data_IF_712989779220
#
_entry.id   IF_712989779220
#
_cell.length_a   1.000
_cell.length_b   1.000
_cell.length_c   1.000
_cell.angle_alpha   90.00
_cell.angle_beta   90.00
_cell.angle_gamma   90.00
#
_symmetry.space_group_name_H-M   'P 1'
#
loop_
_entity.id
_entity.type
_entity.pdbx_description
1 polymer ?
#
# COMPACT_ATOMS: atom_id res chain seq x y z
N UNK A 1 45.88 -26.80 21.12
CA UNK A 1 44.50 -26.54 21.07
C UNK A 1 44.20 -25.49 22.12
N UNK A 2 43.74 -24.84 20.98
CA UNK A 2 42.69 -23.51 21.17
C UNK A 2 41.84 -23.41 20.39
N UNK A 3 40.46 -23.01 20.83
CA UNK A 3 39.76 -21.97 20.65
C UNK A 3 38.64 -22.12 19.19
N UNK A 4 38.23 -23.38 18.70
CA UNK A 4 36.81 -23.66 17.73
C UNK A 4 35.36 -22.95 18.75
N UNK A 5 35.21 -21.25 19.15
CA UNK A 5 34.21 -20.88 19.86
C UNK A 5 34.11 -19.61 19.10
N UNK A 6 34.59 -18.85 18.09
CA UNK A 6 33.94 -17.72 18.22
C UNK A 6 33.68 -17.50 16.15
N UNK A 7 33.32 -18.19 15.78
CA UNK A 7 32.57 -17.77 14.36
C UNK A 7 31.42 -18.73 13.76
N UNK A 8 30.30 -18.07 15.02
CA UNK A 8 28.87 -17.87 14.99
C UNK A 8 27.87 -16.70 15.26
N UNK A 9 28.45 -15.75 15.78
CA UNK A 9 28.01 -14.69 16.01
C UNK A 9 27.93 -13.43 14.87
N UNK A 10 28.07 -13.66 13.57
CA UNK A 10 27.89 -12.53 12.94
C UNK A 10 27.42 -12.94 11.85
N UNK A 11 26.72 -14.31 11.54
CA UNK A 11 25.77 -14.10 10.60
C UNK A 11 23.98 -14.15 10.91
N UNK A 12 23.75 -13.61 12.26
CA UNK A 12 22.24 -13.05 13.02
C UNK A 12 21.76 -11.88 12.43
N UNK A 13 22.74 -10.67 12.45
CA UNK A 13 22.77 -9.15 12.56
C UNK A 13 22.38 -9.00 11.18
N UNK A 14 21.89 -9.90 9.89
CA UNK A 14 21.19 -9.29 8.77
C UNK A 14 19.61 -9.29 8.56
N UNK A 15 19.43 -9.58 9.55
CA UNK A 15 17.86 -9.00 9.77
C UNK A 15 17.67 -7.47 10.58
N UNK A 16 16.73 -6.60 9.14
CA UNK A 16 16.82 -5.51 9.94
C UNK A 16 17.13 -4.03 9.21
N UNK A 17 17.46 -4.41 7.62
CA UNK A 17 17.84 -2.75 7.23
C UNK A 17 16.86 -2.94 5.76
N UNK A 18 15.61 -3.02 5.94
CA UNK A 18 14.79 -2.86 4.22
C UNK A 18 14.97 -1.09 4.07
N UNK A 19 15.39 -0.98 3.18
CA UNK A 19 16.54 0.28 2.58
C UNK A 19 14.99 0.98 1.40
N UNK A 20 15.03 2.12 1.46
CA UNK A 20 13.93 2.78 0.34
C UNK A 20 14.35 1.97 -0.75
N UNK A 21 15.32 1.83 -1.44
CA UNK A 21 15.55 0.77 -2.52
C UNK A 21 14.66 0.09 -2.51
N UNK A 22 14.42 -1.29 -1.83
CA UNK A 22 13.71 -2.26 -1.76
C UNK A 22 12.21 -1.81 -1.58
N UNK A 23 11.58 -0.87 -0.89
CA UNK A 23 10.40 -0.21 -0.66
C UNK A 23 9.64 0.15 -2.07
N UNK A 24 10.84 1.34 -2.96
CA UNK A 24 9.88 1.65 -3.80
C UNK A 24 10.15 0.51 -4.98
N UNK A 25 10.68 -0.51 -5.09
CA UNK A 25 11.18 -1.56 -6.14
C UNK A 25 9.59 -2.50 -5.78
N UNK A 26 9.14 -2.82 -4.42
CA UNK A 26 7.80 -3.04 -3.99
C UNK A 26 6.42 -2.26 -4.70
N UNK A 27 6.79 -1.44 -4.89
CA UNK A 27 5.34 -0.63 -5.05
C UNK A 27 5.40 -0.76 -6.67
N UNK A 28 6.90 -0.43 -7.54
CA UNK A 28 6.98 -0.27 -8.46
C UNK A 28 6.79 -1.97 -9.29
N UNK A 29 7.03 -2.65 -8.29
CA UNK A 29 6.83 -4.53 -8.58
C UNK A 29 5.18 -5.12 -8.69
N UNK A 30 4.23 -4.21 -7.92
CA UNK A 30 3.11 -3.95 -8.01
C UNK A 30 2.46 -3.72 -9.16
N UNK A 31 3.06 -2.23 -9.71
CA UNK A 31 2.50 -1.56 -10.59
C UNK A 31 2.90 -2.34 -12.20
N UNK A 32 4.15 -2.76 -13.07
CA UNK A 32 4.00 -3.79 -13.19
C UNK A 32 3.19 -4.86 -13.52
N UNK A 33 3.39 -5.77 -12.46
CA UNK A 33 2.58 -7.07 -12.34
C UNK A 33 1.12 -6.53 -12.69
N UNK A 34 0.27 -5.44 -12.31
CA UNK A 34 -1.15 -4.76 -12.58
C UNK A 34 -1.45 -4.47 -14.00
N UNK A 35 -0.13 -4.24 -14.77
CA UNK A 35 -0.22 -3.71 -15.78
C UNK A 35 -0.30 -4.60 -16.98
N UNK A 36 0.89 -5.83 -16.66
CA UNK A 36 0.84 -7.07 -16.96
C UNK A 36 -0.05 -7.60 -16.76
N UNK A 37 -1.07 -7.75 -16.13
CA UNK A 37 -2.54 -8.28 -15.79
C UNK A 37 -3.26 -7.37 -16.62
N UNK A 38 -3.83 -5.69 -16.66
CA UNK A 38 -4.09 -5.22 -17.54
C UNK A 38 -4.27 -5.57 -18.72
N UNK A 39 -2.67 -5.54 -19.70
CA UNK A 39 -2.18 -5.91 -20.56
C UNK A 39 -2.86 -7.40 -21.47
N UNK A 40 -3.28 -8.29 -20.42
CA UNK A 40 -3.47 -9.46 -20.76
C UNK A 40 -5.18 -9.93 -21.02
N UNK A 41 -5.61 -8.29 -21.16
CA UNK A 41 -6.89 -8.38 -21.58
C UNK A 41 -8.18 -9.41 -20.76
N UNK A 42 -8.16 -9.85 -20.09
CA UNK A 42 -9.09 -10.87 -19.56
C UNK A 42 -8.90 -10.29 -17.79
N UNK A 43 -9.93 -10.68 -17.43
CA UNK A 43 -10.35 -10.17 -16.02
C UNK A 43 -10.04 -8.81 -14.94
N UNK A 44 -9.77 -8.21 -16.20
CA UNK A 44 -9.52 -6.63 -16.26
C UNK A 44 -10.00 -6.28 -14.42
N UNK A 45 -11.44 -6.33 -14.51
CA UNK A 45 -12.03 -6.16 -12.89
C UNK A 45 -11.32 -6.50 -11.40
N UNK A 46 -10.46 -7.89 -11.98
CA UNK A 46 -10.14 -8.91 -10.67
C UNK A 46 -8.32 -8.48 -10.80
N UNK A 47 -7.87 -8.23 -11.70
CA UNK A 47 -6.72 -7.36 -11.28
C UNK A 47 -6.75 -6.17 -10.86
N UNK A 48 -8.08 -4.65 -11.26
CA UNK A 48 -8.18 -4.02 -10.53
C UNK A 48 -8.22 -3.83 -9.37
N UNK A 49 -9.04 -5.06 -8.72
CA UNK A 49 -9.31 -5.35 -7.67
C UNK A 49 -8.61 -5.90 -6.83
N UNK A 50 -7.44 -6.63 -6.90
CA UNK A 50 -6.33 -7.47 -6.33
C UNK A 50 -5.32 -6.13 -6.74
N UNK A 51 -5.03 -5.39 -7.61
CA UNK A 51 -4.02 -4.43 -7.16
C UNK A 51 -4.65 -3.32 -6.07
N UNK A 52 -5.61 -3.00 -6.11
CA UNK A 52 -6.07 -2.07 -4.49
C UNK A 52 -6.14 -2.66 -3.49
N UNK A 53 -6.49 -4.10 -3.04
CA UNK A 53 -6.19 -4.76 -1.93
C UNK A 53 -4.40 -5.01 -0.96
N UNK A 54 -3.87 -5.25 -2.54
CA UNK A 54 -2.23 -5.02 -2.61
C UNK A 54 -2.04 -3.90 -2.24
N UNK A 55 -2.58 -2.59 -2.34
CA UNK A 55 -2.24 -1.22 -2.16
C UNK A 55 -2.70 -0.64 -1.01
N UNK A 56 -3.81 -1.24 -0.73
CA UNK A 56 -4.53 -0.91 1.05
C UNK A 56 -3.59 -1.53 1.66
N UNK A 57 -2.88 -2.76 1.43
CA UNK A 57 -2.13 -3.80 2.41
C UNK A 57 -0.77 -3.54 2.84
N UNK A 58 -0.47 -2.44 1.78
CA UNK A 58 1.08 -1.44 1.97
C UNK A 58 0.97 -0.61 2.82
N UNK A 59 -0.16 0.22 3.10
CA UNK A 59 -0.57 1.21 3.37
C UNK A 59 -0.58 1.07 4.99
N UNK A 60 -1.34 0.09 5.61
CA UNK A 60 -1.08 -0.75 6.96
C UNK A 60 0.42 -0.96 7.60
N UNK A 61 0.89 -1.81 6.50
CA UNK A 61 2.50 -2.30 7.01
C UNK A 61 3.33 -0.88 6.57
N UNK A 62 3.34 0.22 6.28
CA UNK A 62 3.70 1.36 6.38
C UNK A 62 3.40 2.13 7.71
N UNK A 63 2.28 2.02 7.64
CA UNK A 63 1.80 2.90 9.08
C UNK A 63 2.31 2.25 10.60
N UNK A 64 2.01 1.14 10.47
CA UNK A 64 2.59 0.23 11.62
C UNK A 64 4.28 0.81 11.85
N UNK A 65 4.78 0.42 10.41
CA UNK A 65 6.14 0.61 10.94
C UNK A 65 6.66 2.15 11.21
N UNK A 66 6.39 2.78 10.59
CA UNK A 66 6.17 4.26 11.00
C UNK A 66 5.82 4.30 12.41
N UNK A 67 5.03 3.93 12.56
CA UNK A 67 3.95 4.72 13.85
C UNK A 67 5.28 3.58 15.30
N UNK A 68 5.68 2.64 14.90
CA UNK A 68 6.45 2.00 16.11
C UNK A 68 8.20 2.61 15.71
N UNK A 69 8.36 3.45 15.21
CA UNK A 69 9.38 4.13 14.65
C UNK A 69 9.79 5.54 15.38
N UNK A 70 8.63 5.57 16.23
CA UNK A 70 8.18 7.48 16.54
C UNK A 70 8.61 7.04 17.60
N UNK A 71 8.84 8.78 18.67
CA UNK A 71 8.60 8.54 20.32
C UNK A 71 7.14 9.08 20.43
N UNK A 72 6.51 9.14 21.70
CA UNK A 72 5.18 8.98 22.08
C UNK A 72 4.51 10.26 21.07
N UNK A 73 5.03 11.28 21.49
CA UNK A 73 4.56 12.75 20.97
C UNK A 73 4.53 12.47 19.00
N UNK A 74 5.55 12.18 18.78
CA UNK A 74 5.20 11.95 17.06
C UNK A 74 4.01 10.86 16.73
N UNK A 75 4.16 10.32 17.61
CA UNK A 75 3.38 9.04 17.11
C UNK A 75 1.61 9.66 17.33
N UNK A 76 1.21 10.17 18.28
CA UNK A 76 -0.18 11.16 18.57
C UNK A 76 -0.49 11.98 17.41
N UNK A 77 0.88 12.57 17.19
CA UNK A 77 0.93 13.13 15.49
C UNK A 77 0.56 12.31 14.62
N UNK A 78 1.03 11.45 14.37
CA UNK A 78 1.02 10.43 13.16
C UNK A 78 0.05 9.97 13.04
N UNK A 79 -0.71 9.16 14.03
CA UNK A 79 -2.44 9.05 14.53
C UNK A 79 -3.31 9.81 13.83
N UNK A 80 -2.91 11.24 14.33
CA UNK A 80 -3.94 12.05 14.08
C UNK A 80 -4.17 12.29 12.37
N UNK A 81 -2.54 12.56 11.51
CA UNK A 81 -2.79 12.54 10.50
C UNK A 81 -3.32 11.16 9.45
N UNK A 82 -3.06 9.96 10.20
CA UNK A 82 -3.46 8.56 9.28
C UNK A 82 -5.20 8.48 9.61
N UNK A 83 -5.94 9.64 10.64
CA UNK A 83 -7.41 9.25 10.93
C UNK A 83 -7.66 10.68 9.72
N UNK A 84 -7.35 11.45 9.68
CA UNK A 84 -7.67 12.52 8.62
C UNK A 84 -7.48 12.36 7.48
N UNK A 85 -6.26 11.40 7.07
CA UNK A 85 -6.07 10.64 6.06
C UNK A 85 -7.38 9.78 5.43
N UNK A 86 -7.76 8.89 6.67
CA UNK A 86 -8.63 8.12 6.40
C UNK A 86 -10.12 8.35 6.01
N UNK A 87 -10.08 9.50 6.50
CA UNK A 87 -11.46 10.63 6.63
C UNK A 87 -11.79 11.08 5.00
N UNK A 88 -10.34 11.60 4.46
CA UNK A 88 -10.52 11.82 3.22
C UNK A 88 -10.59 11.17 2.16
N UNK A 89 -10.17 9.78 2.10
CA UNK A 89 -9.99 8.38 1.63
C UNK A 89 -11.65 7.85 1.59
N UNK A 90 -12.56 7.67 2.45
CA UNK A 90 -13.67 7.53 2.56
C UNK A 90 -15.12 8.60 1.98
N UNK A 91 -14.67 9.38 2.08
CA UNK A 91 -15.42 10.52 1.39
C UNK A 91 -14.87 10.28 -0.02
N UNK A 92 -13.43 10.31 -0.49
CA UNK A 92 -13.16 9.77 -2.14
C UNK A 92 -13.79 8.56 -2.79
N UNK A 93 -13.97 7.44 -1.74
CA UNK A 93 -14.58 6.37 -1.91
C UNK A 93 -15.67 5.86 -2.03
N UNK A 94 -16.58 7.08 -1.73
CA UNK A 94 -18.18 7.56 -1.58
C UNK A 94 -18.18 8.04 -3.02
N UNK A 95 -17.28 9.12 -3.22
CA UNK A 95 -17.84 9.19 -4.71
C UNK A 95 -17.59 8.54 -5.95
N UNK A 96 -16.35 7.32 -6.21
CA UNK A 96 -16.20 6.58 -7.06
C UNK A 96 -17.34 5.72 -6.84
N UNK A 97 -17.77 5.33 -5.70
CA UNK A 97 -19.13 4.74 -5.45
C UNK A 97 -20.23 5.21 -6.07
N UNK A 98 -20.97 6.08 -5.63
CA UNK A 98 -21.40 6.65 -6.45
C UNK A 98 -21.57 7.12 -7.76
N UNK A 99 -20.28 7.27 -8.00
CA UNK A 99 -20.45 7.45 -9.89
C UNK A 99 -20.61 5.94 -10.30
N UNK A 100 -20.14 4.87 -9.76
CA UNK A 100 -20.91 3.20 -10.07
C UNK A 100 -21.91 3.26 -10.59
N UNK A 101 -23.00 3.54 -8.83
CA UNK A 101 -24.38 3.42 -8.58
C UNK A 101 -25.22 4.41 -9.73
N UNK A 102 -24.75 5.23 -10.07
CA UNK A 102 -25.21 6.31 -10.99
C UNK A 102 -25.69 5.54 -12.26
N UNK A 103 -24.48 4.47 -12.74
CA UNK A 103 -24.69 3.88 -14.35
C UNK A 103 -24.93 2.82 -14.09
N UNK A 104 -24.97 2.46 -12.86
CA UNK A 104 -25.10 0.72 -12.53
C UNK A 104 -26.19 0.90 -11.75
N UNK A 105 -27.60 0.89 -11.25
CA UNK A 105 -28.08 1.14 -9.83
C UNK A 105 -28.69 -0.05 -9.12
N UNK A 106 -29.08 -1.07 -9.98
CA UNK A 106 -29.06 -2.16 -9.66
C UNK A 106 -27.69 -2.97 -9.55
N UNK A 107 -26.26 -2.94 -9.60
CA UNK A 107 -25.24 -3.65 -9.65
C UNK A 107 -24.58 -2.99 -8.34
N UNK A 108 -23.58 -4.27 -7.69
CA UNK A 108 -23.10 -4.09 -6.92
C UNK A 108 -21.25 -4.55 -7.00
N UNK A 109 -20.78 -3.63 -6.88
CA UNK A 109 -19.34 -3.47 -7.55
C UNK A 109 -18.65 -4.27 -7.10
N UNK A 110 -18.60 -4.59 -5.74
CA UNK A 110 -17.88 -5.79 -4.95
C UNK A 110 -17.73 -7.05 -5.28
N UNK A 111 -19.12 -7.48 -5.78
CA UNK A 111 -19.38 -9.04 -6.12
C UNK A 111 -19.54 -9.63 -7.56
N UNK A 112 -18.60 -8.84 -8.43
CA UNK A 112 -18.59 -9.24 -9.79
C UNK A 112 -19.71 -8.74 -10.86
N UNK A 113 -19.90 -7.39 -10.77
CA UNK A 113 -20.99 -6.90 -11.40
C UNK A 113 -20.98 -7.39 -12.56
N UNK A 114 -22.10 -8.59 -13.28
CA UNK A 114 -22.13 -9.13 -14.81
C UNK A 114 -22.88 -7.64 -15.55
N UNK A 115 -21.91 -7.72 -16.37
CA UNK A 115 -22.59 -6.42 -17.72
C UNK A 115 -21.93 -4.84 -17.10
N UNK A 116 -21.05 -4.76 -15.65
CA UNK A 116 -21.13 -3.28 -15.31
C UNK A 116 -19.53 -4.10 -14.95
N UNK A 117 -18.45 -4.86 -15.26
CA UNK A 117 -17.20 -5.52 -14.79
C UNK A 117 -16.51 -4.18 -15.17
N UNK A 118 -16.51 -3.17 -16.26
CA UNK A 118 -15.95 -2.36 -16.70
C UNK A 118 -15.81 -0.95 -15.69
N UNK A 119 -16.86 -0.83 -15.73
CA UNK A 119 -17.07 0.66 -14.18
C UNK A 119 -16.82 0.29 -13.19
N UNK A 120 -16.39 -1.17 -12.56
CA UNK A 120 -16.38 -1.51 -11.56
C UNK A 120 -15.18 -1.77 -11.13
N UNK A 121 -14.33 -1.96 -12.54
CA UNK A 121 -12.61 -2.17 -12.61
C UNK A 121 -12.50 -0.43 -12.57
N UNK A 122 -12.63 0.48 -12.95
CA UNK A 122 -12.39 1.88 -13.36
C UNK A 122 -12.43 2.82 -11.75
N UNK A 123 -13.94 2.05 -11.11
CA UNK A 123 -14.01 2.41 -9.67
C UNK A 123 -12.42 2.07 -9.13
N UNK A 124 -12.12 0.80 -8.97
CA UNK A 124 -11.44 0.00 -7.77
C UNK A 124 -9.86 1.01 -8.67
N UNK A 125 -9.76 0.91 -9.76
CA UNK A 125 -8.88 1.50 -10.48
C UNK A 125 -8.04 2.78 -10.06
N UNK A 126 -9.03 3.67 -10.13
CA UNK A 126 -9.46 4.79 -8.92
C UNK A 126 -8.99 5.09 -7.61
N UNK A 127 -9.81 3.53 -7.25
CA UNK A 127 -9.47 3.77 -5.67
C UNK A 127 -8.18 3.28 -5.07
N UNK A 128 -7.48 2.15 -6.16
CA UNK A 128 -5.72 1.90 -6.05
C UNK A 128 -5.48 3.17 -6.43
N UNK A 129 -5.34 3.93 -7.06
CA UNK A 129 -4.34 5.07 -7.61
C UNK A 129 -4.15 6.18 -6.30
N UNK A 130 -5.53 6.29 -5.29
CA UNK A 130 -5.47 7.01 -4.32
C UNK A 130 -4.73 6.56 -2.99
N UNK A 131 -5.00 5.33 -3.00
CA UNK A 131 -3.93 4.44 -1.80
C UNK A 131 -2.80 4.24 -2.23
N UNK A 132 -2.53 4.21 -3.37
CA UNK A 132 -1.05 4.12 -4.06
C UNK A 132 0.06 5.20 -3.67
N UNK A 133 -0.83 6.35 -3.81
CA UNK A 133 -0.10 7.76 -3.41
C UNK A 133 0.80 7.83 -2.02
N UNK A 134 -0.75 7.18 -0.87
CA UNK A 134 -0.12 7.10 0.11
C UNK A 134 1.06 6.60 0.74
N UNK A 135 0.73 5.06 0.09
CA UNK A 135 1.80 4.10 -0.04
C UNK A 135 3.26 4.86 -0.25
N UNK A 136 3.19 5.35 -1.47
CA UNK A 136 4.10 6.21 -1.81
C UNK A 136 4.97 7.48 -0.84
N UNK A 137 3.78 7.96 -0.14
CA UNK A 137 3.97 9.04 0.89
C UNK A 137 4.56 8.63 2.16
N UNK A 138 4.37 7.34 2.51
CA UNK A 138 4.53 6.93 3.87
C UNK A 138 6.18 6.34 3.41
N UNK A 139 6.08 5.69 2.25
CA UNK A 139 7.66 5.27 2.06
C UNK A 139 8.64 5.70 2.42
N UNK A 140 8.47 7.32 1.97
CA UNK A 140 9.01 8.67 1.77
C UNK A 140 9.42 8.94 2.81
N UNK A 141 8.22 8.68 3.80
CA UNK A 141 8.40 9.39 5.45
C UNK A 141 9.43 8.45 6.07
N UNK A 142 9.06 7.27 5.77
CA UNK A 142 10.09 6.21 6.48
C UNK A 142 11.70 6.25 6.28
N UNK A 143 11.88 6.42 5.00
CA UNK A 143 13.38 6.50 4.19
C UNK A 143 13.90 7.92 5.45
N UNK A 144 12.97 9.17 5.56
CA UNK A 144 13.55 10.23 5.29
C UNK A 144 13.89 9.73 7.65
N UNK A 145 12.99 9.34 8.12
CA UNK A 145 13.23 8.42 9.68
C UNK A 145 14.71 7.95 9.56
N UNK A 146 14.84 6.66 9.26
CA UNK A 146 15.97 6.02 8.67
C UNK A 146 17.29 6.36 8.37
N UNK A 147 17.22 7.79 7.35
CA UNK A 147 18.53 8.33 7.68
C UNK A 147 18.43 9.52 8.46
N UNK A 148 17.90 10.36 9.27
CA UNK A 148 17.81 10.62 10.81
C UNK A 148 18.08 10.24 11.55
N UNK A 149 18.24 8.99 12.09
CA UNK A 149 18.38 7.57 12.98
C UNK A 149 20.03 7.23 12.89
N UNK A 150 20.56 7.80 11.62
CA UNK A 150 21.94 7.32 10.72
C UNK A 150 23.36 8.43 11.17
N UNK A 151 23.00 9.97 12.22
CA UNK A 151 23.59 10.22 12.66
C UNK A 151 23.82 10.52 13.87
#
# INVERSE_FOLDING_TARGET
>A
MASKRIIVLSAIFYLSFVTLGQTRKVVDSFDIKYQECLDNGRHTFGCAKRYYSQMDSLVNFFYHTIYNSLDTTKQLDFKKDEVEWLNKRDKYFKKTYLSFKKDNPYQEPFTKPKGAEYDAMLMFDKNAKYVRDRVVALAKMLDKINRGTKS
#
